data_IF_893350912290
#
_entry.id   IF_893350912290
#
_cell.length_a   1.000
_cell.length_b   1.000
_cell.length_c   1.000
_cell.angle_alpha   90.00
_cell.angle_beta   90.00
_cell.angle_gamma   90.00
#
_symmetry.space_group_name_H-M   'P 1'
#
loop_
_entity.id
_entity.type
_entity.pdbx_description
1 polymer ?
#
# COMPACT_ATOMS: atom_id res chain seq x y z
N UNK A 1 5.90 6.68 -6.18
CA UNK A 1 6.54 5.27 -6.37
C UNK A 1 7.54 5.15 -5.45
N UNK A 2 7.37 4.35 -5.23
CA UNK A 2 8.23 3.08 -4.12
C UNK A 2 9.45 2.41 -4.99
N UNK A 3 10.45 2.41 -5.08
CA UNK A 3 11.22 1.70 -6.18
C UNK A 3 12.54 1.18 -5.30
N UNK A 4 12.04 -0.30 -4.91
CA UNK A 4 13.14 -1.07 -3.63
C UNK A 4 14.47 -1.07 -4.20
N UNK A 5 14.51 -1.65 -5.00
CA UNK A 5 15.83 -2.08 -5.76
C UNK A 5 17.00 -0.45 -5.58
N UNK A 6 16.19 0.50 -6.25
CA UNK A 6 17.04 1.74 -6.60
C UNK A 6 16.78 2.72 -5.02
N UNK A 7 16.41 2.21 -4.11
CA UNK A 7 16.67 2.46 -2.31
C UNK A 7 15.11 4.13 -2.47
N UNK A 8 14.29 3.75 -3.77
CA UNK A 8 13.79 5.65 -3.86
C UNK A 8 12.42 5.40 -3.39
N UNK A 9 12.19 6.84 -3.43
CA UNK A 9 10.46 7.07 -3.22
C UNK A 9 10.40 8.58 -3.59
N UNK A 10 9.31 8.53 -4.48
CA UNK A 10 8.62 9.56 -4.99
C UNK A 10 7.17 9.94 -4.42
N UNK A 11 7.32 11.22 -3.78
CA UNK A 11 6.17 11.45 -3.44
C UNK A 11 5.41 12.74 -4.39
N UNK A 12 4.40 12.65 -5.00
CA UNK A 12 3.67 13.58 -5.68
C UNK A 12 3.44 14.88 -4.56
N UNK A 13 3.26 16.15 -5.03
CA UNK A 13 2.70 17.37 -3.87
C UNK A 13 2.65 18.56 -4.76
N UNK A 14 1.19 18.83 -5.21
CA UNK A 14 0.91 19.67 -5.87
C UNK A 14 1.32 19.05 -7.23
N UNK A 15 2.20 20.09 -7.99
CA UNK A 15 2.09 20.28 -9.41
C UNK A 15 3.99 19.31 -9.56
N UNK A 16 4.75 19.24 -8.04
CA UNK A 16 5.76 18.77 -7.75
C UNK A 16 5.80 17.09 -7.71
N UNK A 17 6.91 16.40 -6.84
CA UNK A 17 6.99 14.99 -7.33
C UNK A 17 8.80 15.23 -6.42
N UNK A 18 8.70 15.17 -5.08
CA UNK A 18 9.56 14.70 -3.98
C UNK A 18 10.27 13.58 -4.06
N UNK A 19 11.50 13.61 -4.44
CA UNK A 19 12.37 12.12 -4.36
C UNK A 19 13.43 12.43 -3.59
N UNK A 20 12.89 10.71 -2.92
CA UNK A 20 13.90 10.67 -1.53
C UNK A 20 14.65 9.66 -1.96
N UNK A 21 16.25 9.65 -1.61
CA UNK A 21 16.60 8.37 -2.38
C UNK A 21 17.45 7.79 -1.01
N UNK A 22 17.60 6.68 -0.63
CA UNK A 22 18.16 6.17 0.58
C UNK A 22 19.71 6.32 0.25
N UNK A 23 20.69 5.86 1.73
CA UNK A 23 22.08 6.37 1.37
C UNK A 23 22.36 4.67 0.73
N UNK A 24 23.60 5.11 -0.29
CA UNK A 24 24.10 4.19 -0.45
C UNK A 24 25.14 3.40 0.99
N UNK A 25 25.10 2.68 1.65
CA UNK A 25 25.84 2.27 2.14
C UNK A 25 27.01 1.60 2.03
N UNK A 26 28.24 2.04 1.17
CA UNK A 26 29.51 1.50 1.20
C UNK A 26 30.49 2.03 2.54
N UNK A 27 30.40 1.36 3.40
CA UNK A 27 31.61 2.29 4.52
C UNK A 27 31.27 3.29 5.49
N UNK A 28 30.97 2.73 6.68
CA UNK A 28 31.19 3.63 7.77
C UNK A 28 30.52 5.27 7.89
N UNK A 29 29.25 5.48 7.54
CA UNK A 29 28.70 6.64 8.27
C UNK A 29 27.45 6.32 8.41
N UNK A 30 27.06 6.57 9.55
CA UNK A 30 25.28 6.49 9.96
C UNK A 30 24.52 6.84 9.07
N UNK A 31 23.61 5.69 8.79
CA UNK A 31 22.43 6.61 7.65
C UNK A 31 22.01 7.57 8.67
N UNK A 32 21.90 8.97 8.44
CA UNK A 32 21.62 10.15 8.90
C UNK A 32 20.10 9.86 8.84
N UNK A 33 19.32 8.84 9.20
CA UNK A 33 17.99 8.90 9.76
C UNK A 33 17.74 9.42 11.18
N UNK A 34 17.48 10.64 11.30
CA UNK A 34 16.74 11.19 12.33
C UNK A 34 15.21 10.33 12.62
N UNK A 35 15.43 9.64 13.65
CA UNK A 35 14.39 8.75 14.51
C UNK A 35 13.79 10.09 15.11
N UNK A 36 12.13 10.53 14.96
CA UNK A 36 11.45 11.28 15.28
C UNK A 36 10.49 10.23 16.43
N UNK A 37 9.65 10.78 17.69
CA UNK A 37 8.73 10.38 18.01
C UNK A 37 7.12 10.78 17.44
N UNK A 38 6.62 10.61 17.59
CA UNK A 38 5.31 10.73 17.44
C UNK A 38 4.95 11.79 18.00
N UNK A 39 4.89 12.26 19.18
CA UNK A 39 4.87 14.23 19.44
C UNK A 39 5.48 15.23 19.14
N UNK A 40 6.94 14.38 18.10
CA UNK A 40 7.62 15.43 17.27
C UNK A 40 7.17 15.91 15.99
N UNK A 41 6.46 14.19 15.57
CA UNK A 41 5.85 14.68 14.08
C UNK A 41 4.24 15.03 14.79
N UNK A 42 3.53 15.65 15.46
CA UNK A 42 2.44 16.26 15.94
C UNK A 42 2.66 17.59 16.27
N UNK A 43 3.88 17.59 16.49
CA UNK A 43 4.49 19.15 16.40
C UNK A 43 4.33 19.86 15.09
N UNK A 44 5.22 19.22 14.33
CA UNK A 44 5.24 19.27 13.04
C UNK A 44 3.73 19.59 12.07
N UNK A 45 3.30 19.35 12.32
CA UNK A 45 2.08 18.89 11.94
C UNK A 45 1.00 20.62 12.40
N UNK A 46 1.03 20.34 14.09
CA UNK A 46 0.30 21.67 14.33
C UNK A 46 1.13 23.09 13.80
N UNK A 47 2.36 22.92 13.40
CA UNK A 47 2.73 24.01 12.94
C UNK A 47 2.82 24.05 11.26
N UNK A 48 1.81 23.09 10.83
CA UNK A 48 1.56 23.24 9.27
C UNK A 48 2.29 22.71 8.01
N UNK A 49 3.23 22.03 8.31
CA UNK A 49 3.93 21.14 8.20
C UNK A 49 3.07 19.88 7.60
N UNK A 50 3.11 19.46 6.41
CA UNK A 50 3.05 18.18 5.30
C UNK A 50 3.60 17.03 6.14
N UNK A 51 2.99 16.21 6.38
CA UNK A 51 3.56 14.75 7.62
C UNK A 51 2.89 13.70 6.20
N UNK A 52 4.43 12.76 5.91
CA UNK A 52 3.91 11.52 5.22
C UNK A 52 4.03 10.56 5.66
N UNK A 53 3.39 9.53 6.04
CA UNK A 53 3.63 8.35 6.69
C UNK A 53 3.97 6.77 5.74
N UNK A 54 5.06 6.34 5.53
CA UNK A 54 5.62 5.46 4.58
C UNK A 54 5.57 3.67 6.03
N UNK A 55 4.93 2.91 5.32
CA UNK A 55 5.15 1.54 6.15
C UNK A 55 6.52 1.41 5.17
N UNK A 56 7.64 0.30 6.03
CA UNK A 56 8.79 -0.28 5.37
C UNK A 56 8.57 -1.98 5.51
N UNK A 57 7.94 -2.71 5.23
CA UNK A 57 7.92 -4.21 5.55
C UNK A 57 8.69 -4.81 3.93
N UNK A 58 9.77 -5.73 4.78
CA UNK A 58 10.56 -6.49 4.53
C UNK A 58 9.92 -7.73 4.03
N UNK A 59 9.53 -7.30 2.82
CA UNK A 59 8.87 -8.99 2.27
C UNK A 59 9.54 -9.94 1.93
N UNK A 60 9.63 -11.53 2.96
CA UNK A 60 10.09 -12.72 2.60
C UNK A 60 10.03 -12.94 1.66
N UNK A 61 10.92 -14.47 1.41
CA UNK A 61 10.41 -15.12 -0.20
C UNK A 61 9.26 -15.17 -0.02
N UNK A 62 8.70 -15.96 0.50
CA UNK A 62 7.33 -17.21 1.36
C UNK A 62 6.78 -15.76 2.09
N UNK A 63 6.56 -14.35 2.09
CA UNK A 63 5.34 -13.29 1.93
C UNK A 63 5.10 -13.01 0.73
N UNK A 64 5.61 -13.42 -0.57
CA UNK A 64 4.77 -13.58 -1.45
C UNK A 64 3.43 -14.34 -1.33
N UNK A 65 2.16 -13.33 -1.69
CA UNK A 65 1.22 -14.30 -1.78
C UNK A 65 1.41 -15.08 -2.97
N UNK A 66 1.84 -16.32 -2.92
CA UNK A 66 1.12 -17.39 -3.60
C UNK A 66 -0.26 -16.98 -3.64
N UNK A 67 -0.58 -16.35 -5.30
CA UNK A 67 -1.60 -15.73 -4.49
C UNK A 67 -2.98 -16.60 -4.81
N UNK A 68 -3.08 -16.59 -3.62
CA UNK A 68 -4.61 -17.71 -4.07
C UNK A 68 -5.54 -17.69 -4.63
N UNK A 69 -5.28 -18.85 -5.85
CA UNK A 69 -6.19 -18.86 -6.87
C UNK A 69 -7.77 -18.84 -6.85
N UNK A 70 -8.38 -18.48 -7.41
CA UNK A 70 -9.79 -18.28 -7.37
C UNK A 70 -10.16 -19.91 -7.01
N UNK A 71 -9.58 -20.76 -7.20
CA UNK A 71 -10.00 -22.03 -7.02
C UNK A 71 -9.57 -22.35 -5.56
N UNK A 72 -9.09 -22.19 -4.80
CA UNK A 72 -8.79 -22.28 -2.63
C UNK A 72 -9.65 -21.30 -2.40
N UNK A 73 -10.96 -20.89 -2.89
CA UNK A 73 -11.96 -20.45 -2.13
C UNK A 73 -13.01 -21.57 -2.13
N UNK A 74 -13.31 -22.69 -0.95
CA UNK A 74 -14.34 -23.75 -0.80
C UNK A 74 -15.27 -22.97 -1.94
N UNK A 75 -16.27 -21.85 -1.67
CA UNK A 75 -17.28 -21.93 -2.47
C UNK A 75 -17.81 -22.06 -4.08
N UNK A 76 -16.13 -21.49 -4.90
CA UNK A 76 -16.11 -21.31 -5.89
C UNK A 76 -15.59 -23.03 -6.56
N UNK A 77 -14.78 -23.65 -5.75
CA UNK A 77 -15.13 -25.14 -6.07
C UNK A 77 -16.01 -25.76 -6.54
N UNK A 78 -16.99 -25.58 -5.62
CA UNK A 78 -18.44 -26.37 -6.07
C UNK A 78 -18.81 -25.79 -7.59
N UNK A 79 -18.66 -24.69 -8.13
CA UNK A 79 -19.14 -24.48 -9.05
C UNK A 79 -18.22 -23.72 -10.09
N UNK A 80 -17.31 -24.84 -10.78
CA UNK A 80 -15.98 -24.62 -11.82
C UNK A 80 -16.49 -24.28 -13.16
N UNK A 81 -17.84 -24.32 -13.47
CA UNK A 81 -18.62 -24.04 -14.77
C UNK A 81 -19.45 -22.63 -14.72
N UNK A 82 -18.94 -21.76 -13.86
CA UNK A 82 -19.40 -20.55 -13.88
C UNK A 82 -18.01 -19.17 -13.24
N UNK A 83 -17.26 -20.13 -12.45
CA UNK A 83 -16.00 -19.27 -12.44
C UNK A 83 -14.95 -19.62 -13.24
N UNK A 84 -14.89 -19.37 -14.38
CA UNK A 84 -13.53 -19.57 -14.92
C UNK A 84 -11.90 -18.91 -14.27
N UNK A 85 -10.82 -20.02 -14.74
CA UNK A 85 -9.50 -19.24 -14.12
C UNK A 85 -9.61 -17.61 -14.42
N UNK A 86 -9.82 -17.05 -15.21
CA UNK A 86 -9.88 -15.79 -16.34
C UNK A 86 -11.05 -15.50 -15.25
N UNK A 87 -11.44 -14.41 -14.66
CA UNK A 87 -12.67 -13.83 -14.03
C UNK A 87 -12.90 -12.71 -15.32
N UNK A 88 -13.73 -12.81 -15.64
CA UNK A 88 -14.34 -11.61 -16.73
C UNK A 88 -14.27 -10.09 -16.12
N UNK A 89 -13.13 -9.47 -15.34
CA UNK A 89 -13.29 -8.27 -14.97
C UNK A 89 -14.21 -7.98 -13.77
N UNK A 90 -14.18 -6.94 -13.34
CA UNK A 90 -15.28 -6.34 -12.73
C UNK A 90 -16.66 -6.32 -13.77
N UNK A 91 -17.84 -6.45 -13.06
CA UNK A 91 -19.04 -6.09 -13.85
C UNK A 91 -19.16 -4.86 -13.70
N UNK A 92 -19.81 -3.94 -15.13
CA UNK A 92 -19.99 -3.22 -15.37
C UNK A 92 -20.70 -1.97 -14.32
N UNK A 93 -20.03 -0.78 -13.69
CA UNK A 93 -21.11 -0.11 -12.87
C UNK A 93 -22.23 0.16 -13.11
N UNK A 94 -22.95 -0.74 -12.40
CA UNK A 94 -24.26 -0.83 -11.99
C UNK A 94 -25.08 0.29 -10.87
N UNK A 95 -25.66 1.25 -10.94
CA UNK A 95 -26.38 1.92 -9.70
C UNK A 95 -27.48 0.42 -9.31
N UNK A 96 -27.31 0.83 -7.85
CA UNK A 96 -27.83 -0.27 -6.71
C UNK A 96 -28.63 0.56 -6.30
N UNK A 97 -29.63 0.70 -5.73
CA UNK A 97 -30.34 1.25 -5.34
C UNK A 97 -30.65 0.27 -3.58
N UNK A 98 -30.09 0.59 -2.61
CA UNK A 98 -29.98 0.23 -1.43
C UNK A 98 -30.50 1.15 -0.23
N UNK A 99 -31.68 0.46 0.52
CA UNK A 99 -31.99 1.17 1.65
C UNK A 99 -31.10 0.32 2.98
N UNK A 100 -31.06 1.76 3.84
CA UNK A 100 -30.26 1.13 4.96
C UNK A 100 -31.48 1.91 6.30
N UNK A 101 -31.76 0.63 6.78
CA UNK A 101 -33.07 0.99 7.94
C UNK A 101 -31.63 0.94 9.05
N UNK A 102 -31.98 2.11 9.85
CA UNK A 102 -31.43 2.99 10.99
C UNK A 102 -32.22 2.09 11.94
N UNK A 103 -31.79 1.59 13.13
CA UNK A 103 -32.30 0.53 13.70
C UNK A 103 -32.03 1.83 15.59
N UNK A 104 -32.67 2.48 16.00
CA UNK A 104 -32.35 3.30 17.15
C UNK A 104 -31.06 3.15 17.93
#
# INVERSE_FOLDING_TARGET
MIVCDEKLVRVPFGNETFVFRGAESHIRRKSRLTIFSSSKVQEYWAKGHHVFLAQISATREDDKPEGKQVKDVPIVQNFPKVFSEKLPGLPPARPIEFQIDQIP
#
